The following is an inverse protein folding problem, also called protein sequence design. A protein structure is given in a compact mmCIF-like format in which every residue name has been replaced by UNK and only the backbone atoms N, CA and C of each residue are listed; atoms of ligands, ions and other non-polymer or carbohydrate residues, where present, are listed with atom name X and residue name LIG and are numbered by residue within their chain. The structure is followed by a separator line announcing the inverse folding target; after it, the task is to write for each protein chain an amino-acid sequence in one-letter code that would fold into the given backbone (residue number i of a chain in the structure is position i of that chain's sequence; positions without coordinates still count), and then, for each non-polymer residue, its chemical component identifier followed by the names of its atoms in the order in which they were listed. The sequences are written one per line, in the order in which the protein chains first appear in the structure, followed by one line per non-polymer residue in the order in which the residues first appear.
data_IF_392072972301
#
_entry.id   IF_392072972301
#
_cell.length_a   1.000
_cell.length_b   1.000
_cell.length_c   1.000
_cell.angle_alpha   90.00
_cell.angle_beta   90.00
_cell.angle_gamma   90.00
#
_symmetry.space_group_name_H-M   'P 1'
#
loop_
_entity.id
_entity.type
_entity.pdbx_description
1 polymer ?
#
# COMPACT_ATOMS: atom_id res chain seq x y z
N UNK A 1 5.94 -52.76 6.73
CA UNK A 1 5.94 -51.75 7.03
C UNK A 1 6.35 -50.89 8.04
N UNK A 2 6.81 -51.24 8.95
CA UNK A 2 7.28 -50.57 10.10
C UNK A 2 8.11 -49.59 9.41
N UNK A 3 9.42 -49.93 8.53
CA UNK A 3 10.81 -49.27 8.49
C UNK A 3 10.56 -48.13 7.35
N UNK A 4 9.52 -48.52 6.78
CA UNK A 4 8.71 -46.83 5.83
C UNK A 4 7.78 -45.79 6.38
N UNK A 5 7.26 -46.12 7.75
CA UNK A 5 6.41 -45.69 8.37
C UNK A 5 7.95 -44.78 9.54
N UNK A 6 8.50 -45.06 9.30
CA UNK A 6 9.93 -44.53 10.17
C UNK A 6 10.53 -43.40 9.04
N UNK A 7 10.89 -44.19 7.89
CA UNK A 7 11.32 -43.25 6.60
C UNK A 7 10.70 -41.89 6.76
N UNK A 8 9.42 -42.19 6.78
CA UNK A 8 8.19 -40.92 6.76
C UNK A 8 8.20 -39.90 7.36
N UNK A 9 8.41 -40.31 8.89
CA UNK A 9 8.66 -39.72 9.82
C UNK A 9 9.74 -39.08 9.75
N UNK A 10 10.67 -39.39 9.77
CA UNK A 10 12.26 -38.61 9.93
C UNK A 10 12.03 -37.31 8.60
N UNK A 11 11.59 -38.02 7.22
CA UNK A 11 11.40 -37.06 6.08
C UNK A 11 10.29 -36.16 6.51
N UNK A 12 9.56 -36.02 6.94
CA UNK A 12 8.36 -35.09 7.99
C UNK A 12 9.39 -34.50 8.88
N UNK A 13 9.62 -34.81 9.57
CA UNK A 13 10.40 -33.93 11.00
C UNK A 13 11.90 -33.28 10.17
N UNK A 14 12.68 -33.28 8.94
CA UNK A 14 13.85 -32.96 9.02
C UNK A 14 13.75 -31.41 8.69
N UNK A 15 12.66 -31.21 9.13
CA UNK A 15 12.75 -29.71 8.99
C UNK A 15 11.96 -28.82 10.00
N UNK A 16 11.41 -29.77 10.79
CA UNK A 16 10.69 -29.31 11.65
C UNK A 16 11.73 -28.64 12.95
N UNK A 17 11.53 -27.04 13.31
CA UNK A 17 12.01 -26.16 14.22
C UNK A 17 10.81 -25.77 14.80
N UNK A 18 11.60 -26.13 16.33
CA UNK A 18 10.52 -25.52 17.55
C UNK A 18 10.91 -23.61 17.55
N UNK A 19 10.03 -22.65 16.94
CA UNK A 19 10.20 -21.54 17.21
C UNK A 19 9.42 -21.54 18.20
N UNK A 20 10.33 -20.73 19.46
CA UNK A 20 9.98 -19.87 20.41
C UNK A 20 8.77 -18.33 19.89
N UNK A 21 7.74 -18.43 20.66
CA UNK A 21 7.01 -17.41 20.16
C UNK A 21 6.94 -16.19 21.24
N UNK A 22 6.78 -15.07 21.20
CA UNK A 22 6.41 -14.19 22.92
C UNK A 22 5.15 -13.13 21.91
N UNK A 23 4.92 -12.62 22.60
CA UNK A 23 3.51 -11.61 22.61
C UNK A 23 4.38 -10.38 21.99
N UNK A 24 3.33 -9.85 21.13
CA UNK A 24 3.98 -8.90 20.45
C UNK A 24 4.82 -8.87 19.07
N UNK A 25 5.20 -10.14 18.88
CA UNK A 25 6.07 -10.65 17.18
C UNK A 25 4.77 -10.54 16.64
N UNK A 26 5.84 -9.68 15.50
CA UNK A 26 5.12 -9.87 14.53
C UNK A 26 5.09 -11.08 13.36
N UNK A 27 4.10 -11.67 12.65
CA UNK A 27 3.86 -12.88 12.29
C UNK A 27 3.12 -13.05 11.31
N UNK A 28 3.23 -14.18 10.45
CA UNK A 28 2.13 -14.55 9.41
C UNK A 28 1.76 -15.04 9.32
N UNK A 29 0.19 -15.13 9.18
CA UNK A 29 -0.69 -16.43 9.57
C UNK A 29 -1.15 -17.30 7.71
N UNK A 30 -1.13 -18.62 7.99
CA UNK A 30 -1.59 -19.51 7.17
C UNK A 30 -3.25 -19.24 6.35
N UNK A 31 -3.05 -18.92 5.19
CA UNK A 31 -4.59 -18.73 4.76
C UNK A 31 -5.30 -19.83 4.34
N UNK A 32 -5.95 -20.45 4.89
CA UNK A 32 -7.00 -21.49 4.42
C UNK A 32 -7.61 -21.10 3.55
N UNK A 33 -8.24 -20.12 3.20
CA UNK A 33 -9.49 -19.68 2.61
C UNK A 33 -8.56 -19.43 0.64
N UNK A 34 -7.81 -20.25 0.84
CA UNK A 34 -6.66 -19.79 -0.62
C UNK A 34 -7.72 -20.49 -1.62
N UNK A 35 -7.94 -20.03 -2.63
CA UNK A 35 -9.24 -20.11 -3.97
C UNK A 35 -8.17 -20.74 -5.16
N UNK A 36 -7.14 -20.15 -5.63
CA UNK A 36 -6.29 -20.30 -6.24
C UNK A 36 -4.53 -20.83 -5.55
N UNK A 37 -3.81 -21.32 -6.67
CA UNK A 37 -2.73 -21.61 -6.28
C UNK A 37 -1.84 -20.92 -6.31
N UNK A 38 -1.73 -19.46 -7.15
CA UNK A 38 -1.64 -18.49 -7.37
C UNK A 38 -1.93 -17.47 -5.93
N UNK A 39 -2.61 -17.81 -5.24
CA UNK A 39 -3.12 -16.94 -3.91
C UNK A 39 -1.86 -17.31 -2.94
N UNK A 40 -1.80 -16.18 -2.32
CA UNK A 40 -0.50 -15.81 -1.40
C UNK A 40 -1.00 -17.15 -0.21
N UNK A 41 -0.16 -18.12 0.54
CA UNK A 41 0.00 -18.87 0.65
C UNK A 41 -0.25 -18.70 2.68
N UNK A 42 0.92 -17.24 2.41
CA UNK A 42 0.72 -16.61 3.68
C UNK A 42 0.31 -15.40 4.40
N UNK A 43 -0.79 -14.73 5.24
CA UNK A 43 -1.15 -13.34 5.03
C UNK A 43 0.04 -12.68 5.92
N UNK A 44 0.05 -11.42 5.90
CA UNK A 44 0.67 -10.19 6.59
C UNK A 44 -0.18 -9.51 7.36
N UNK A 45 0.67 -9.12 8.63
CA UNK A 45 -0.20 -7.83 9.12
C UNK A 45 -0.93 -8.29 10.32
N UNK A 46 -0.42 -9.41 11.02
CA UNK A 46 -1.00 -10.38 12.54
C UNK A 46 0.44 -9.88 13.18
N UNK A 47 -0.14 -9.45 14.71
CA UNK A 47 0.84 -9.92 15.69
C UNK A 47 -0.23 -10.33 16.94
N UNK A 48 0.84 -10.91 17.52
CA UNK A 48 0.46 -12.05 18.52
C UNK A 48 0.09 -10.97 19.62
N UNK A 49 -1.22 -11.34 20.41
CA UNK A 49 -1.66 -10.29 21.47
C UNK A 49 -1.35 -11.14 22.67
N UNK A 50 -1.95 -13.18 22.83
CA UNK A 50 -1.76 -13.68 23.88
C UNK A 50 -1.44 -14.61 23.66
N UNK A 51 -0.84 -15.49 24.44
CA UNK A 51 -0.32 -16.46 24.60
C UNK A 51 -1.93 -17.84 25.53
N UNK A 52 -2.60 -18.40 24.68
CA UNK A 52 -3.49 -18.78 25.24
C UNK A 52 -3.03 -20.59 25.59
N UNK A 53 -2.23 -21.15 25.45
CA UNK A 53 -1.43 -22.35 25.19
C UNK A 53 -0.10 -22.05 24.85
N UNK A 54 0.66 -23.39 25.27
CA UNK A 54 2.17 -23.60 24.65
C UNK A 54 2.39 -22.98 23.40
N UNK A 55 1.41 -23.71 22.32
CA UNK A 55 0.91 -24.17 21.03
C UNK A 55 0.17 -23.54 20.24
N UNK A 56 -0.94 -22.76 21.28
CA UNK A 56 -1.96 -21.66 20.77
C UNK A 56 -1.98 -20.04 21.06
N UNK A 57 -2.06 -19.42 19.87
CA UNK A 57 -1.72 -17.91 20.54
C UNK A 57 -3.22 -17.24 19.67
N UNK A 58 -3.64 -15.83 20.06
CA UNK A 58 -4.52 -15.46 19.54
C UNK A 58 -3.48 -13.99 18.57
N UNK A 59 -3.94 -14.15 17.64
CA UNK A 59 -3.34 -13.07 16.87
C UNK A 59 -4.66 -12.00 16.09
N UNK A 60 -3.90 -10.91 16.21
CA UNK A 60 -4.82 -9.70 15.88
C UNK A 60 -4.34 -9.25 14.48
N UNK A 61 -5.24 -8.72 13.51
CA UNK A 61 -4.69 -8.19 12.04
C UNK A 61 -4.78 -6.85 12.59
N UNK A 62 -3.62 -6.26 12.19
CA UNK A 62 -2.93 -4.87 12.21
C UNK A 62 -3.91 -3.91 11.77
N UNK A 63 -4.49 -4.28 10.06
CA UNK A 63 -5.39 -3.51 9.53
C UNK A 63 -6.44 -3.70 10.05
N UNK A 64 -7.41 -4.84 9.95
CA UNK A 64 -9.16 -5.12 10.82
C UNK A 64 -9.31 -5.00 11.51
N UNK A 65 -8.07 -5.09 12.74
CA UNK A 65 -8.29 -5.28 13.78
C UNK A 65 -8.59 -6.34 14.64
N UNK A 66 -9.16 -7.21 13.40
CA UNK A 66 -10.07 -8.57 13.71
C UNK A 66 -8.77 -9.53 14.85
N UNK A 67 -9.50 -10.46 15.77
CA UNK A 67 -8.44 -10.83 16.53
C UNK A 67 -9.15 -12.42 16.28
N UNK A 68 -7.55 -13.68 15.95
CA UNK A 68 -7.87 -14.78 15.45
C UNK A 68 -7.22 -15.47 16.10
N UNK A 69 -7.70 -16.80 16.58
CA UNK A 69 -7.12 -17.78 17.34
C UNK A 69 -6.12 -19.00 16.67
N UNK A 70 -4.91 -19.18 16.83
CA UNK A 70 -4.29 -20.10 15.79
C UNK A 70 -3.07 -20.86 16.65
N UNK A 71 -3.17 -22.27 15.63
CA UNK A 71 -1.74 -22.88 16.64
C UNK A 71 -0.40 -22.69 15.86
N UNK A 72 0.56 -22.89 16.66
CA UNK A 72 1.93 -22.31 16.35
C UNK A 72 2.57 -22.47 14.56
N UNK A 73 1.86 -24.23 14.42
CA UNK A 73 2.16 -24.31 12.78
C UNK A 73 1.86 -23.24 11.72
N UNK A 74 0.54 -22.77 12.32
CA UNK A 74 -0.17 -21.83 11.21
C UNK A 74 0.59 -20.30 11.17
N UNK A 75 1.09 -20.16 12.40
CA UNK A 75 2.23 -19.05 12.53
C UNK A 75 3.54 -19.38 11.68
N UNK A 76 4.08 -18.22 11.54
CA UNK A 76 5.37 -18.04 11.27
C UNK A 76 5.88 -16.76 11.64
N UNK A 77 7.45 -16.58 12.37
CA UNK A 77 7.64 -15.30 12.62
C UNK A 77 8.10 -14.67 11.00
N UNK A 78 7.78 -13.06 11.10
CA UNK A 78 7.88 -12.14 10.31
C UNK A 78 9.36 -11.07 10.44
N UNK A 79 9.94 -11.96 9.27
CA UNK A 79 11.37 -11.15 9.02
C UNK A 79 11.15 -9.60 8.93
N UNK A 80 11.51 -9.14 9.43
CA UNK A 80 11.28 -7.29 9.32
C UNK A 80 12.68 -6.53 9.50
N UNK A 81 13.77 -7.47 8.60
CA UNK A 81 15.25 -6.94 8.04
C UNK A 81 15.14 -5.91 7.46
N UNK A 82 14.12 -4.88 7.03
CA UNK A 82 14.35 -4.00 6.00
C UNK A 82 15.05 -3.09 6.71
N UNK A 83 16.70 -2.84 6.02
CA UNK A 83 17.25 -1.88 6.69
C UNK A 83 16.95 -0.46 6.38
N UNK A 84 16.46 0.66 6.92
CA UNK A 84 16.21 1.91 6.31
C UNK A 84 17.28 2.52 5.90
N UNK A 85 18.14 2.52 4.78
CA UNK A 85 19.10 3.15 4.93
C UNK A 85 19.48 4.53 5.90
N UNK A 86 20.56 4.37 6.46
CA UNK A 86 20.67 5.10 7.78
C UNK A 86 21.39 6.60 6.48
N UNK A 87 20.81 7.88 6.21
CA UNK A 87 21.04 8.87 5.66
C UNK A 87 22.08 9.15 5.33
N UNK A 88 23.12 9.01 6.81
CA UNK A 88 24.28 9.61 7.18
C UNK A 88 25.23 9.18 6.03
N UNK A 89 25.25 8.83 4.80
CA UNK A 89 26.34 8.40 3.95
C UNK A 89 26.62 9.54 2.92
N UNK A 90 26.04 10.38 3.39
CA UNK A 90 27.01 11.83 2.86
C UNK A 90 26.28 12.19 1.76
N UNK A 91 24.84 12.18 1.99
CA UNK A 91 23.97 12.69 0.31
C UNK A 91 23.42 14.09 0.93
N UNK A 92 24.20 15.41 0.94
CA UNK A 92 23.84 16.65 1.34
C UNK A 92 22.39 16.62 0.96
N UNK A 93 21.53 17.10 2.07
CA UNK A 93 20.11 17.71 2.30
C UNK A 93 20.30 18.58 1.12
N UNK A 94 18.88 18.94 0.40
CA UNK A 94 19.01 20.32 -0.26
C UNK A 94 19.02 20.98 0.23
N UNK A 95 19.11 21.80 0.57
CA UNK A 95 18.46 23.37 1.01
C UNK A 95 17.54 23.82 0.86
N UNK A 96 16.23 23.38 1.32
CA UNK A 96 15.15 23.66 0.71
C UNK A 96 14.96 25.77 1.66
N UNK A 97 14.21 26.16 1.25
CA UNK A 97 14.40 27.68 1.84
C UNK A 97 12.60 26.86 2.43
N UNK A 98 12.55 27.28 3.19
CA UNK A 98 11.21 27.82 4.15
C UNK A 98 10.21 28.52 3.23
N UNK A 99 9.07 28.75 2.54
CA UNK A 99 8.12 29.80 2.42
C UNK A 99 7.49 30.23 3.40
N UNK A 100 7.90 31.36 4.10
CA UNK A 100 6.96 32.04 5.46
C UNK A 100 6.03 32.31 4.92
N UNK A 101 4.97 31.73 5.20
CA UNK A 101 3.74 32.31 5.12
C UNK A 101 3.49 33.52 5.16
N UNK A 102 2.95 34.73 4.30
CA UNK A 102 2.93 36.14 4.28
C UNK A 102 2.02 36.31 5.47
N UNK A 103 1.95 36.87 6.74
CA UNK A 103 1.01 37.10 7.49
C UNK A 103 -0.18 38.13 7.31
N UNK A 104 -0.85 37.84 6.58
CA UNK A 104 -2.10 38.94 6.08
C UNK A 104 -2.54 39.70 6.40
N UNK A 105 -1.75 40.74 6.25
CA UNK A 105 -2.09 42.41 6.40
C UNK A 105 -3.18 42.73 5.95
N UNK A 106 -4.71 42.29 5.94
CA UNK A 106 -5.55 43.02 4.95
C UNK A 106 -5.37 44.45 4.85
N UNK A 107 -4.23 44.83 3.88
CA UNK A 107 -4.71 45.76 2.97
C UNK A 107 -5.21 45.90 1.89
N UNK A 108 -6.56 46.56 2.14
CA UNK A 108 -7.71 47.03 1.01
C UNK A 108 -6.69 48.10 0.14
N UNK A 109 -6.68 48.03 -1.34
CA UNK A 109 -6.32 48.97 -2.01
C UNK A 109 -6.76 49.03 -3.32
N UNK A 110 -7.70 48.93 -4.20
CA UNK A 110 -8.01 48.96 -5.08
C UNK A 110 -6.95 49.50 -5.92
N UNK A 111 -6.57 49.02 -7.24
CA UNK A 111 -5.65 49.86 -8.35
C UNK A 111 -5.39 48.86 -9.24
N UNK A 112 -6.11 48.69 -10.82
CA UNK A 112 -5.21 48.50 -12.03
C UNK A 112 -3.96 47.06 -11.99
N UNK A 113 -4.72 45.94 -12.31
CA UNK A 113 -3.76 44.98 -12.28
C UNK A 113 -3.18 45.01 -13.76
N UNK A 114 -1.98 45.61 -14.42
CA UNK A 114 -1.08 45.51 -14.94
C UNK A 114 -0.34 44.01 -14.89
N UNK A 115 -1.08 42.87 -15.33
CA UNK A 115 -0.70 41.47 -14.67
C UNK A 115 1.35 41.16 -15.34
N UNK A 116 1.78 41.14 -14.48
CA UNK A 116 3.53 40.69 -14.78
C UNK A 116 3.34 39.26 -15.78
N UNK A 117 3.72 39.45 -16.88
CA UNK A 117 3.91 38.00 -17.20
C UNK A 117 5.26 37.04 -17.24
N UNK A 118 5.86 37.46 -15.89
CA UNK A 118 7.07 36.86 -15.90
C UNK A 118 7.13 35.61 -14.58
N UNK A 119 5.85 35.66 -13.76
CA UNK A 119 6.16 34.30 -12.70
C UNK A 119 5.97 33.34 -13.67
N UNK A 120 6.84 32.69 -12.48
CA UNK A 120 6.76 31.30 -13.04
C UNK A 120 5.26 30.05 -12.93
N UNK A 121 4.47 30.48 -12.40
CA UNK A 121 3.06 29.89 -12.17
C UNK A 121 2.58 30.24 -13.55
N UNK A 122 2.49 31.77 -13.70
CA UNK A 122 1.40 31.99 -15.17
C UNK A 122 2.45 31.57 -16.40
N UNK A 123 3.50 31.29 -16.42
CA UNK A 123 4.08 30.70 -17.70
C UNK A 123 3.57 29.21 -17.50
N UNK A 124 3.56 28.72 -16.68
CA UNK A 124 3.31 27.46 -16.49
C UNK A 124 1.49 27.58 -16.98
N UNK A 125 0.73 28.17 -16.27
CA UNK A 125 -0.44 28.22 -16.95
C UNK A 125 -1.13 28.54 -18.26
N UNK A 126 -0.26 29.55 -18.69
CA UNK A 126 -0.20 29.90 -19.91
C UNK A 126 -0.11 28.76 -20.98
N UNK A 127 1.24 27.92 -20.92
CA UNK A 127 1.37 26.57 -21.17
C UNK A 127 0.49 25.76 -21.45
N UNK A 128 -0.32 25.66 -20.38
CA UNK A 128 -1.64 24.37 -20.35
C UNK A 128 -2.64 25.79 -21.03
N UNK A 129 -3.05 26.60 -21.27
CA UNK A 129 -3.78 27.65 -22.03
C UNK A 129 -3.51 27.54 -23.68
N UNK A 130 -2.14 26.84 -24.01
CA UNK A 130 -2.04 27.26 -25.41
C UNK A 130 -2.59 26.33 -26.49
N UNK A 131 -3.73 26.10 -27.01
CA UNK A 131 -4.09 25.86 -27.96
C UNK A 131 -4.68 24.36 -27.84
N UNK A 132 -6.24 24.29 -28.10
CA UNK A 132 -6.55 23.31 -29.32
C UNK A 132 -7.59 23.90 -30.07
N UNK A 133 -6.77 24.68 -31.39
CA UNK A 133 -7.32 25.80 -31.94
C UNK A 133 -7.65 24.74 -33.14
N UNK A 134 -7.82 23.42 -33.41
CA UNK A 134 -8.04 22.90 -34.39
C UNK A 134 -8.75 21.18 -33.91
N UNK A 135 -9.72 21.74 -32.83
CA UNK A 135 -10.84 20.58 -32.85
C UNK A 135 -12.45 20.71 -32.74
N UNK A 136 -12.63 20.67 -34.08
CA UNK A 136 -13.97 21.03 -34.62
C UNK A 136 -15.35 19.85 -34.02
N UNK A 137 -14.67 19.27 -33.06
CA UNK A 137 -15.75 18.16 -32.70
C UNK A 137 -15.62 18.11 -31.26
N UNK A 138 -16.76 17.77 -30.47
CA UNK A 138 -17.12 17.31 -29.25
C UNK A 138 -16.25 16.04 -28.89
N UNK A 139 -16.34 15.14 -29.44
CA UNK A 139 -15.75 14.17 -29.95
C UNK A 139 -14.38 13.40 -29.54
N UNK A 140 -13.55 14.46 -29.72
CA UNK A 140 -11.98 14.34 -29.24
C UNK A 140 -11.40 14.48 -28.13
N UNK A 141 -12.51 15.00 -26.96
CA UNK A 141 -11.92 15.17 -25.96
C UNK A 141 -11.84 13.69 -25.08
N UNK A 142 -10.91 13.52 -24.80
CA UNK A 142 -9.66 12.33 -23.97
C UNK A 142 -11.07 11.89 -22.87
N UNK A 143 -11.50 13.29 -22.09
CA UNK A 143 -12.47 12.79 -21.00
C UNK A 143 -13.67 12.22 -21.50
N UNK A 144 -13.95 12.42 -22.67
CA UNK A 144 -15.43 12.63 -23.45
C UNK A 144 -15.41 10.75 -23.73
N UNK A 145 -14.35 10.17 -24.20
CA UNK A 145 -13.83 9.06 -25.06
C UNK A 145 -13.97 7.75 -22.94
N UNK A 146 -13.86 8.36 -22.17
CA UNK A 146 -13.45 7.79 -21.58
C UNK A 146 -14.85 7.65 -20.57
N UNK A 147 -16.11 8.75 -20.67
CA UNK A 147 -17.23 8.63 -20.11
C UNK A 147 -17.93 7.98 -20.89
N UNK A 148 -17.86 7.18 -21.73
CA UNK A 148 -18.68 7.24 -23.31
C UNK A 148 -18.18 5.22 -22.69
N UNK A 149 -17.22 5.21 -22.62
CA UNK A 149 -16.77 3.24 -22.14
C UNK A 149 -17.01 3.59 -20.63
N UNK A 150 -17.06 4.32 -20.26
CA UNK A 150 -17.53 3.89 -18.42
C UNK A 150 -18.97 3.28 -18.45
N UNK A 151 -19.77 4.66 -19.37
CA UNK A 151 -20.98 4.00 -19.52
C UNK A 151 -21.51 2.55 -20.55
N UNK A 152 -20.73 2.56 -21.33
CA UNK A 152 -20.39 1.30 -21.87
C UNK A 152 -20.47 -0.33 -21.27
N UNK A 153 -19.60 -0.14 -19.82
CA UNK A 153 -19.31 -1.00 -19.41
C UNK A 153 -20.49 -1.03 -17.92
N UNK A 154 -20.82 -0.03 -17.18
CA UNK A 154 -22.15 -0.21 -16.72
C UNK A 154 -23.12 -0.96 -17.41
N UNK A 155 -23.59 -1.11 -18.34
CA UNK A 155 -24.94 -0.79 -19.99
C UNK A 155 -24.34 -2.61 -19.64
N UNK A 156 -22.83 -3.11 -20.08
CA UNK A 156 -23.03 -4.84 -20.17
C UNK A 156 -23.00 -5.01 -18.78
N UNK A 157 -22.97 -4.89 -17.60
CA UNK A 157 -22.66 -5.19 -16.30
C UNK A 157 -24.34 -5.41 -15.86
N UNK A 158 -25.65 -5.20 -16.36
CA UNK A 158 -27.12 -4.59 -15.92
C UNK A 158 -27.65 -5.55 -16.74
N UNK A 159 -26.82 -6.24 -18.00
CA UNK A 159 -27.63 -7.24 -18.75
C UNK A 159 -27.25 -8.59 -18.66
N UNK A 160 -26.60 -8.64 -17.92
CA UNK A 160 -26.32 -10.25 -16.93
C UNK A 160 -26.58 -10.34 -15.84
#
# INVERSE_FOLDING_TARGET
MKKSKQKQAKYANKHSKDIKFEVGNPVFYKNHRRASKLSRKWTSYYRIIEQTSPVSFILKNQLDGIATKAHAEQIRLAKLDWEIPNNNQGKALRKAAYVVPVESQSEDSSDDESIDSDTPLNQIAKRYKKERENSDEEDDIQLMELSKKNKGEEKFLRTR
#
